data_IF_701280482180
#
_entry.id   IF_701280482180
#
_cell.length_a   1.000
_cell.length_b   1.000
_cell.length_c   1.000
_cell.angle_alpha   90.00
_cell.angle_beta   90.00
_cell.angle_gamma   90.00
#
_symmetry.space_group_name_H-M   'P 1'
#
loop_
_entity.id
_entity.type
_entity.pdbx_description
1 polymer ?
#
# COMPACT_ATOMS: atom_id res chain seq x y z
N UNK A 1 20.88 29.53 39.74
CA UNK A 1 20.18 29.29 38.40
C UNK A 1 19.51 28.20 38.38
N UNK A 2 18.93 27.82 38.87
CA UNK A 2 17.58 26.09 38.93
C UNK A 2 16.75 26.06 38.05
N UNK A 3 17.04 25.80 36.63
CA UNK A 3 16.12 25.26 35.64
C UNK A 3 16.40 23.79 35.10
N UNK A 4 16.90 23.00 36.07
CA UNK A 4 16.68 21.57 35.43
C UNK A 4 16.05 20.51 36.41
N UNK A 5 15.42 20.98 37.65
CA UNK A 5 15.24 19.89 39.08
C UNK A 5 13.31 20.24 38.78
N UNK A 6 12.93 20.90 38.17
CA UNK A 6 11.32 21.14 38.37
C UNK A 6 11.08 20.15 37.06
N UNK A 7 11.29 19.98 35.72
CA UNK A 7 11.13 19.11 34.66
C UNK A 7 11.46 17.82 34.80
N UNK A 8 11.94 17.29 35.99
CA UNK A 8 12.85 16.22 35.68
C UNK A 8 12.25 15.66 36.66
N UNK A 9 11.34 16.15 38.24
CA UNK A 9 10.61 15.66 38.88
C UNK A 9 8.73 15.17 38.37
N UNK A 10 8.81 16.40 37.57
CA UNK A 10 7.35 16.07 36.56
C UNK A 10 7.39 15.13 36.01
N UNK A 11 8.59 14.68 35.15
CA UNK A 11 8.59 13.65 34.18
C UNK A 11 8.53 12.50 34.90
N UNK A 12 8.91 12.38 36.23
CA UNK A 12 9.95 11.24 37.11
C UNK A 12 8.13 10.83 37.47
N UNK A 13 7.48 11.86 38.04
CA UNK A 13 6.51 11.66 38.59
C UNK A 13 5.20 10.72 37.83
N UNK A 14 4.94 11.17 35.99
CA UNK A 14 4.28 11.16 34.77
C UNK A 14 4.68 9.77 34.68
N UNK A 15 5.84 9.29 34.75
CA UNK A 15 6.34 7.95 34.00
C UNK A 15 6.09 7.15 35.29
N UNK A 16 5.93 7.36 36.37
CA UNK A 16 5.46 6.61 37.60
C UNK A 16 3.88 5.94 37.65
N UNK A 17 3.22 7.46 37.25
CA UNK A 17 1.41 7.65 37.15
C UNK A 17 1.38 5.96 36.13
N UNK A 18 2.33 6.18 35.05
CA UNK A 18 1.99 5.19 33.63
C UNK A 18 2.37 3.89 34.11
N UNK A 19 3.87 3.70 34.47
CA UNK A 19 3.66 2.50 34.92
C UNK A 19 2.93 1.93 36.36
N UNK A 20 2.19 2.63 37.40
CA UNK A 20 0.89 2.11 37.82
C UNK A 20 -0.40 2.01 37.15
N UNK A 21 -0.60 2.86 36.05
CA UNK A 21 -1.64 2.63 35.20
C UNK A 21 -1.51 1.48 34.53
N UNK A 22 -0.53 0.97 33.85
CA UNK A 22 -0.27 -0.34 33.36
C UNK A 22 -0.45 -1.30 33.58
N UNK A 23 0.35 -1.50 35.46
CA UNK A 23 -0.14 -2.38 36.26
C UNK A 23 -1.37 -2.60 36.63
N UNK A 24 -2.26 -1.55 36.61
CA UNK A 24 -3.75 -1.63 37.06
C UNK A 24 -4.54 -2.34 36.00
N UNK A 25 -3.90 -1.79 34.86
CA UNK A 25 -4.51 -2.56 33.31
C UNK A 25 -4.73 -3.81 33.62
N UNK A 26 -3.18 -3.94 33.29
CA UNK A 26 -2.95 -5.63 33.24
C UNK A 26 -3.32 -6.64 34.18
N UNK A 27 -3.41 -6.10 35.50
CA UNK A 27 -3.40 -7.22 36.63
C UNK A 27 -5.06 -7.30 36.96
N UNK A 28 -5.80 -6.34 36.24
CA UNK A 28 -7.16 -6.66 36.59
C UNK A 28 -8.19 -6.78 35.14
N UNK A 29 -7.42 -7.13 33.86
CA UNK A 29 -8.02 -7.66 32.88
C UNK A 29 -8.75 -6.39 32.50
N UNK A 30 -8.49 -5.46 32.79
CA UNK A 30 -9.59 -4.07 32.85
C UNK A 30 -9.60 -3.38 30.80
N UNK A 31 -10.39 -3.10 31.12
CA UNK A 31 -10.63 -1.54 29.26
C UNK A 31 -10.27 -0.69 30.06
N UNK A 32 -9.56 0.36 29.52
CA UNK A 32 -9.56 1.35 29.89
C UNK A 32 -10.51 2.13 29.21
N UNK A 33 -11.46 2.33 29.53
CA UNK A 33 -12.55 3.59 29.38
C UNK A 33 -12.05 5.23 28.96
N UNK A 34 -11.92 5.35 29.89
CA UNK A 34 -11.00 7.10 29.75
C UNK A 34 -10.46 7.41 30.50
N UNK A 35 -8.88 8.08 30.19
CA UNK A 35 -8.12 8.65 30.41
C UNK A 35 -7.44 9.82 30.05
N UNK A 36 -7.52 10.96 30.96
CA UNK A 36 -6.70 12.39 29.99
C UNK A 36 -5.40 12.61 29.20
N UNK A 37 -4.69 11.48 29.77
CA UNK A 37 -3.34 11.43 29.01
C UNK A 37 -3.34 10.33 28.14
N UNK A 38 -3.14 10.61 26.82
CA UNK A 38 -2.66 9.91 25.58
C UNK A 38 -1.87 8.70 25.47
N UNK A 39 -0.97 8.85 26.70
CA UNK A 39 0.37 7.91 26.43
C UNK A 39 -0.32 6.82 27.57
N UNK A 40 -1.30 7.14 28.38
CA UNK A 40 -1.99 5.72 28.84
C UNK A 40 -2.70 4.94 27.88
N UNK A 41 -3.46 5.91 26.84
CA UNK A 41 -4.12 4.90 26.13
C UNK A 41 -2.77 4.28 24.49
N UNK A 42 -1.96 4.65 24.82
CA UNK A 42 -0.83 4.24 23.93
C UNK A 42 -0.12 3.14 24.77
N UNK A 43 0.05 2.75 26.17
CA UNK A 43 -0.01 1.89 26.69
C UNK A 43 -0.37 1.04 26.94
N UNK A 44 -2.58 1.21 26.94
CA UNK A 44 -3.30 0.38 26.81
C UNK A 44 -3.42 -0.54 25.21
N UNK A 45 -3.06 0.00 24.37
CA UNK A 45 -3.01 -0.34 22.77
C UNK A 45 -1.81 -1.42 22.93
N UNK A 46 -1.10 -1.24 23.62
CA UNK A 46 0.51 -2.42 23.89
C UNK A 46 -0.18 -3.23 24.46
N UNK A 47 -0.65 -3.63 25.47
CA UNK A 47 -0.99 -4.53 26.41
C UNK A 47 -1.67 -4.94 25.68
N UNK A 48 -3.03 -4.66 24.72
CA UNK A 48 -3.86 -5.58 23.72
C UNK A 48 -2.87 -5.56 22.65
N UNK A 49 -1.45 -5.55 23.09
CA UNK A 49 -0.39 -6.53 21.60
C UNK A 49 -0.51 -6.06 20.41
N UNK A 50 -0.82 -4.33 20.37
CA UNK A 50 -0.67 -3.45 18.97
C UNK A 50 0.86 -3.35 19.11
N UNK A 51 1.73 -2.85 18.05
CA UNK A 51 2.78 -2.34 18.41
C UNK A 51 2.48 -0.59 18.11
N UNK A 52 3.15 -0.01 19.18
CA UNK A 52 2.97 1.82 19.10
C UNK A 52 4.17 2.37 18.90
N UNK A 53 3.26 3.55 18.20
CA UNK A 53 4.71 4.74 18.21
C UNK A 53 4.31 5.95 18.29
N UNK A 54 4.87 6.65 18.39
CA UNK A 54 4.76 8.31 18.59
C UNK A 54 4.48 9.26 16.96
N UNK A 55 3.00 10.01 16.89
CA UNK A 55 2.87 10.57 15.52
C UNK A 55 3.01 12.08 15.36
N UNK A 56 3.77 12.71 15.35
CA UNK A 56 3.23 14.34 15.15
C UNK A 56 1.56 14.68 14.23
N UNK A 57 0.94 14.91 14.62
CA UNK A 57 -0.13 14.96 13.59
C UNK A 57 -1.19 13.65 13.03
N UNK A 58 -0.31 13.13 11.91
CA UNK A 58 -0.73 11.82 11.55
C UNK A 58 0.76 11.14 10.70
N UNK A 59 1.90 11.65 11.15
CA UNK A 59 2.57 11.36 10.60
C UNK A 59 4.46 11.11 11.72
N UNK A 60 4.92 9.93 11.47
CA UNK A 60 5.95 9.81 12.99
C UNK A 60 6.58 11.14 13.28
N UNK A 61 6.25 11.32 14.83
CA UNK A 61 7.08 11.93 15.59
C UNK A 61 8.89 12.33 15.35
N UNK A 62 9.32 11.04 15.57
CA UNK A 62 10.11 10.66 15.98
C UNK A 62 11.16 11.40 14.46
N UNK A 63 12.18 12.24 14.75
CA UNK A 63 12.84 12.58 13.23
C UNK A 63 13.69 10.92 12.86
N UNK A 64 14.05 11.14 11.78
CA UNK A 64 15.01 10.09 11.23
C UNK A 64 16.07 10.09 11.79
N UNK A 65 16.76 8.76 11.92
CA UNK A 65 17.89 8.59 12.92
C UNK A 65 18.85 8.72 11.63
N UNK A 66 18.95 8.80 10.20
CA UNK A 66 19.75 8.68 8.99
C UNK A 66 19.09 9.57 8.41
N UNK A 67 20.27 10.75 8.36
CA UNK A 67 19.79 12.48 7.68
C UNK A 67 20.10 11.87 6.27
N UNK A 68 19.80 12.90 5.41
CA UNK A 68 19.82 13.11 4.16
C UNK A 68 21.40 13.05 3.89
N UNK A 69 21.52 12.20 2.34
CA UNK A 69 22.77 11.84 2.34
C UNK A 69 22.96 10.62 2.79
N UNK A 70 22.88 10.05 4.14
CA UNK A 70 23.43 9.04 4.25
C UNK A 70 22.92 7.43 4.00
N UNK A 71 23.67 6.64 3.69
CA UNK A 71 23.05 5.69 2.48
C UNK A 71 22.51 4.11 3.31
N UNK A 72 22.35 4.60 4.56
CA UNK A 72 21.46 3.98 5.63
C UNK A 72 19.90 4.26 5.52
N UNK A 73 19.96 5.89 5.14
CA UNK A 73 18.53 6.39 5.13
C UNK A 73 17.38 5.80 4.17
N UNK A 74 16.23 4.63 4.48
CA UNK A 74 15.37 4.10 3.90
C UNK A 74 15.78 2.71 4.17
N UNK A 75 16.94 2.35 4.16
CA UNK A 75 17.09 0.93 3.74
C UNK A 75 17.47 0.70 5.89
N UNK A 76 17.91 1.10 6.87
CA UNK A 76 18.02 0.62 8.16
C UNK A 76 16.53 0.34 8.77
N UNK A 77 16.12 -0.91 9.58
CA UNK A 77 15.07 -1.27 9.50
C UNK A 77 15.11 -1.15 11.19
N UNK A 78 15.81 -0.39 12.00
CA UNK A 78 16.24 -0.43 13.36
C UNK A 78 17.98 -1.09 14.11
N UNK A 79 18.53 -1.57 12.78
CA UNK A 79 19.42 -2.27 13.03
C UNK A 79 20.39 -1.07 13.52
N UNK A 80 20.71 -0.19 13.53
CA UNK A 80 21.68 1.07 13.61
C UNK A 80 20.98 1.19 15.68
N UNK A 81 19.83 0.58 16.39
CA UNK A 81 19.95 0.57 17.77
C UNK A 81 19.21 1.83 18.18
N UNK A 82 18.72 3.08 17.47
CA UNK A 82 18.78 4.21 17.25
C UNK A 82 16.95 4.04 17.13
N UNK A 83 16.22 5.00 17.50
CA UNK A 83 15.09 5.42 16.74
C UNK A 83 14.86 6.30 16.22
N UNK A 84 13.71 6.21 15.10
CA UNK A 84 14.01 7.58 13.86
C UNK A 84 13.33 6.71 12.22
N UNK A 85 13.41 5.13 12.36
CA UNK A 85 12.49 4.69 11.22
C UNK A 85 11.28 3.90 10.93
N UNK A 86 10.37 5.23 11.94
CA UNK A 86 8.97 5.29 11.76
C UNK A 86 8.09 4.39 12.44
N UNK A 87 7.27 3.57 11.27
CA UNK A 87 6.42 2.28 11.94
C UNK A 87 7.42 1.29 12.42
N UNK A 88 8.61 1.07 11.90
CA UNK A 88 9.59 0.16 12.03
C UNK A 88 9.95 0.42 13.43
N UNK A 89 9.96 1.70 14.30
CA UNK A 89 10.14 1.32 15.32
C UNK A 89 9.06 1.14 16.27
N UNK A 90 7.73 1.11 15.99
CA UNK A 90 6.81 0.44 16.82
C UNK A 90 6.76 -0.81 17.66
N UNK A 91 6.43 -0.75 18.90
CA UNK A 91 6.98 -1.74 19.60
C UNK A 91 5.67 -1.80 20.87
N UNK A 92 5.66 -2.73 21.72
CA UNK A 92 4.97 -3.17 23.21
C UNK A 92 5.61 -2.95 24.20
N UNK A 93 7.24 -2.83 23.99
CA UNK A 93 7.83 -2.92 24.98
C UNK A 93 7.45 -1.14 26.01
N UNK A 94 6.48 -1.56 27.28
CA UNK A 94 6.10 -0.72 28.32
C UNK A 94 6.76 0.55 28.76
N UNK A 95 8.58 -0.17 29.07
CA UNK A 95 9.68 0.81 29.43
C UNK A 95 9.92 1.86 28.28
N UNK A 96 10.06 1.54 26.94
CA UNK A 96 10.27 2.53 25.68
C UNK A 96 8.94 3.30 25.68
N UNK A 97 7.64 2.38 26.02
CA UNK A 97 6.55 3.84 25.61
C UNK A 97 6.01 4.58 26.73
N UNK A 98 6.48 3.98 27.55
CA UNK A 98 6.36 5.28 29.12
C UNK A 98 7.69 6.50 29.02
N UNK A 99 8.54 6.23 28.08
CA UNK A 99 10.02 6.75 28.11
C UNK A 99 8.91 7.85 27.05
N UNK A 100 8.56 7.60 25.89
CA UNK A 100 8.35 8.45 24.85
C UNK A 100 7.34 9.12 25.67
N UNK A 101 6.29 8.66 26.30
CA UNK A 101 4.85 9.88 26.19
C UNK A 101 4.92 10.37 27.72
N UNK A 102 5.96 9.92 29.20
CA UNK A 102 6.30 11.00 29.81
C UNK A 102 7.40 12.17 29.53
N UNK A 103 8.08 11.69 28.54
CA UNK A 103 9.21 12.94 27.82
C UNK A 103 8.35 13.27 26.46
N UNK A 104 9.87 13.66 25.91
CA UNK A 104 10.11 14.49 24.42
C UNK A 104 8.17 14.62 23.73
N UNK A 105 7.46 13.61 23.77
CA UNK A 105 6.12 13.26 23.30
C UNK A 105 5.36 13.01 23.91
N UNK A 106 5.32 13.79 25.26
CA UNK A 106 4.05 14.03 25.64
C UNK A 106 3.10 15.08 24.70
N UNK A 107 1.91 13.86 25.04
CA UNK A 107 1.00 14.83 24.18
C UNK A 107 0.72 14.43 23.04
N UNK A 108 1.71 13.48 22.13
CA UNK A 108 1.40 13.17 21.22
C UNK A 108 0.76 11.98 20.66
N UNK A 109 0.32 12.21 19.63
CA UNK A 109 -1.02 11.24 18.82
C UNK A 109 -0.29 9.62 18.42
N UNK A 110 -0.61 9.04 18.76
CA UNK A 110 -0.83 7.39 18.68
C UNK A 110 -0.95 6.57 17.48
N UNK A 111 0.06 6.26 17.01
CA UNK A 111 0.66 5.21 15.34
C UNK A 111 0.47 4.01 16.18
N UNK A 112 -0.46 3.29 15.57
CA UNK A 112 -0.53 1.41 15.34
C UNK A 112 0.27 0.86 14.20
N UNK A 113 1.48 -0.18 14.29
CA UNK A 113 1.37 -0.87 13.15
C UNK A 113 0.32 -1.97 13.07
N UNK A 114 0.24 -2.19 12.26
CA UNK A 114 -1.07 -2.99 11.51
C UNK A 114 -0.25 -4.46 12.07
N UNK A 115 -0.95 -5.04 12.54
CA UNK A 115 -0.83 -6.49 13.15
C UNK A 115 -0.44 -7.63 11.89
N UNK A 116 0.57 -8.35 11.47
CA UNK A 116 0.96 -9.35 10.40
C UNK A 116 -0.10 -10.30 9.98
N UNK A 117 -1.05 -10.84 10.50
CA UNK A 117 -2.57 -11.08 10.50
C UNK A 117 -3.29 -10.60 9.96
N UNK A 118 -3.33 -9.34 10.05
CA UNK A 118 -4.47 -7.85 9.60
C UNK A 118 -4.40 -7.60 8.53
N UNK A 119 -5.40 -6.94 8.09
CA UNK A 119 -5.68 -5.66 7.32
C UNK A 119 -7.01 -4.82 7.37
N UNK A 120 -6.09 -3.72 7.15
CA UNK A 120 -7.59 -2.39 7.66
C UNK A 120 -7.67 -2.40 6.58
N UNK A 121 -9.30 -2.10 6.12
CA UNK A 121 -9.54 -1.01 5.03
C UNK A 121 -9.80 0.26 5.30
N UNK A 122 -9.32 1.28 4.55
CA UNK A 122 -9.68 2.72 5.10
C UNK A 122 -10.34 3.20 3.95
N UNK A 123 -11.30 3.99 4.61
CA UNK A 123 -12.74 4.46 4.17
C UNK A 123 -12.32 6.00 3.88
N UNK A 124 -11.98 6.39 2.94
CA UNK A 124 -11.55 8.27 2.76
C UNK A 124 -12.46 8.63 1.84
N UNK A 125 -13.26 9.67 2.36
CA UNK A 125 -14.55 10.05 1.66
C UNK A 125 -14.30 11.33 0.90
N UNK A 126 -13.00 12.01 0.74
CA UNK A 126 -12.61 13.05 0.54
C UNK A 126 -11.95 12.68 -1.19
N UNK A 127 -11.73 11.23 -1.17
CA UNK A 127 -11.06 10.79 -2.19
C UNK A 127 -12.30 9.74 -2.69
N UNK A 128 -12.99 9.89 -2.73
CA UNK A 128 -14.92 9.36 -3.29
C UNK A 128 -14.63 7.62 -2.34
N UNK A 129 -14.08 7.96 -1.47
CA UNK A 129 -14.49 6.42 -0.16
C UNK A 129 -15.79 5.95 0.00
N UNK A 130 -16.42 6.23 0.29
CA UNK A 130 -18.15 6.51 0.58
C UNK A 130 -18.86 6.26 -0.41
N UNK A 131 -18.77 6.63 -1.45
CA UNK A 131 -19.45 6.60 -2.81
C UNK A 131 -18.94 4.88 -3.65
N UNK A 132 -17.56 4.97 -3.10
CA UNK A 132 -17.42 3.62 -3.42
C UNK A 132 -17.65 2.32 -2.67
N UNK A 133 -17.61 2.38 -1.69
CA UNK A 133 -17.97 1.63 -0.23
C UNK A 133 -19.58 1.52 -0.62
N UNK A 134 -20.70 2.17 -0.93
CA UNK A 134 -21.79 2.42 -1.27
C UNK A 134 -21.77 1.36 -2.36
N UNK A 135 -21.40 1.50 -3.80
CA UNK A 135 -21.23 1.29 -4.55
C UNK A 135 -21.17 -0.47 -4.52
N UNK A 136 -19.93 -1.03 -3.39
CA UNK A 136 -19.81 -2.20 -3.22
C UNK A 136 -21.10 -3.09 -2.44
N UNK A 137 -21.14 -2.17 -1.31
CA UNK A 137 -22.19 -2.69 -0.30
C UNK A 137 -23.39 -2.56 -1.30
N UNK A 138 -23.86 -2.09 -2.24
CA UNK A 138 -25.26 -2.31 -3.20
C UNK A 138 -24.54 -3.84 -4.20
N UNK A 139 -23.80 -3.98 -4.54
CA UNK A 139 -23.38 -5.44 -5.37
C UNK A 139 -23.34 -6.35 -4.59
N UNK A 140 -22.50 -6.28 -3.42
CA UNK A 140 -22.29 -7.55 -2.87
C UNK A 140 -22.77 -8.24 -1.31
N UNK A 141 -23.60 -6.92 -0.99
CA UNK A 141 -24.14 -6.68 0.40
C UNK A 141 -23.34 -5.92 1.44
N UNK A 142 -23.86 -5.04 2.59
CA UNK A 142 -22.91 -4.55 4.00
C UNK A 142 -21.87 -4.95 3.86
N UNK A 143 -21.38 -4.14 4.08
CA UNK A 143 -19.98 -3.74 4.78
C UNK A 143 -20.34 -4.82 6.63
N UNK A 144 -19.98 -5.85 6.91
CA UNK A 144 -20.18 -5.96 8.32
C UNK A 144 -19.38 -5.34 9.60
N UNK A 145 -20.44 -5.48 10.84
CA UNK A 145 -19.90 -4.33 12.11
C UNK A 145 -18.55 -5.44 12.36
N UNK A 146 -17.28 -4.47 12.54
CA UNK A 146 -16.01 -5.03 12.33
C UNK A 146 -15.23 -3.91 13.64
N UNK A 147 -14.50 -4.19 14.06
CA UNK A 147 -13.61 -3.44 14.72
C UNK A 147 -12.80 -2.19 14.10
N UNK A 148 -12.32 -0.65 14.57
CA UNK A 148 -11.76 0.11 13.97
C UNK A 148 -12.03 1.34 14.31
N UNK A 149 -11.76 1.84 13.84
CA UNK A 149 -11.63 4.25 14.25
C UNK A 149 -12.16 5.08 13.08
N UNK A 150 -13.31 5.49 13.54
CA UNK A 150 -13.68 6.63 12.89
C UNK A 150 -12.67 8.07 13.31
N UNK A 151 -12.10 8.73 11.71
CA UNK A 151 -11.38 9.52 11.43
C UNK A 151 -12.26 11.35 12.62
N UNK A 152 -11.16 11.72 13.66
CA UNK A 152 -11.75 12.78 14.14
C UNK A 152 -12.02 14.10 13.04
N UNK A 153 -11.97 13.77 11.85
CA UNK A 153 -11.97 15.25 10.75
C UNK A 153 -13.97 15.20 10.63
N UNK A 154 -14.48 14.41 10.85
CA UNK A 154 -15.94 14.48 11.06
C UNK A 154 -17.03 14.37 9.24
N UNK A 155 -16.20 14.11 8.43
CA UNK A 155 -16.80 13.41 7.27
C UNK A 155 -16.62 12.15 6.65
N UNK A 156 -16.79 11.07 7.88
CA UNK A 156 -17.29 9.55 7.92
C UNK A 156 -16.26 9.06 7.60
N UNK A 157 -15.11 9.24 7.51
CA UNK A 157 -13.64 8.45 6.72
C UNK A 157 -13.10 7.78 7.97
N UNK A 158 -13.13 6.21 7.66
CA UNK A 158 -12.94 5.08 8.89
C UNK A 158 -12.37 4.53 8.35
N UNK A 159 -11.69 3.40 9.59
CA UNK A 159 -11.09 2.03 8.89
C UNK A 159 -11.55 1.07 9.54
N UNK A 160 -11.85 -0.07 9.00
CA UNK A 160 -12.09 -1.23 9.53
C UNK A 160 -10.82 -2.87 9.20
N UNK A 161 -11.02 -3.23 10.50
CA UNK A 161 -10.06 -4.22 10.89
C UNK A 161 -10.35 -5.48 10.37
N UNK A 162 -9.73 -6.04 9.89
CA UNK A 162 -9.96 -8.29 9.61
C UNK A 162 -8.56 -8.49 9.38
N UNK A 163 -9.02 -10.08 9.62
CA UNK A 163 -7.80 -10.94 9.36
C UNK A 163 -7.66 -11.02 8.15
N UNK A 164 -6.40 -10.77 8.00
CA UNK A 164 -5.61 -10.89 6.96
C UNK A 164 -6.12 -12.34 5.41
N UNK A 165 -6.53 -12.35 4.61
CA UNK A 165 -6.58 -13.53 4.12
C UNK A 165 -5.23 -14.09 3.52
N UNK A 166 -5.09 -15.12 3.20
CA UNK A 166 -3.43 -15.49 2.90
C UNK A 166 -3.22 -15.12 2.00
N UNK A 167 -2.01 -14.89 1.82
CA UNK A 167 -1.56 -14.41 0.09
C UNK A 167 -1.30 -12.70 0.09
N UNK A 168 -0.49 -12.34 -1.26
CA UNK A 168 -0.26 -10.91 -1.26
C UNK A 168 -1.81 -10.39 -1.59
N UNK A 169 -2.13 -9.10 -1.09
CA UNK A 169 -3.24 -8.21 -0.63
C UNK A 169 -3.16 -6.51 -1.50
N UNK A 170 -4.71 -6.76 -2.22
CA UNK A 170 -4.20 -5.68 -3.28
C UNK A 170 -5.94 -4.76 -2.92
N UNK A 171 -5.77 -3.45 -3.08
CA UNK A 171 -6.85 -2.16 -2.80
C UNK A 171 -7.34 -1.97 -4.09
N UNK A 172 -6.51 -2.32 -5.60
CA UNK A 172 -7.07 -2.40 -7.02
C UNK A 172 -8.20 -2.33 -7.44
N UNK A 173 -9.01 -3.01 -6.54
CA UNK A 173 -10.64 -3.35 -7.13
C UNK A 173 -11.87 -3.28 -5.94
N UNK A 174 -11.24 -2.01 -5.24
CA UNK A 174 -12.41 -1.88 -4.15
C UNK A 174 -12.94 -0.09 -4.44
N UNK A 175 -12.18 0.35 -5.74
CA UNK A 175 -13.10 1.20 -6.10
C UNK A 175 -11.77 2.92 -5.39
N UNK A 176 -12.45 4.01 -5.81
CA UNK A 176 -11.93 4.85 -5.56
C UNK A 176 -11.67 5.76 -3.82
N UNK A 177 -10.16 5.61 -3.34
CA UNK A 177 -10.99 5.82 -2.11
C UNK A 177 -11.42 5.54 -0.93
N UNK A 178 -10.64 4.10 -1.21
CA UNK A 178 -10.68 2.43 -0.50
C UNK A 178 -9.35 2.37 -0.85
N UNK A 179 -8.28 2.52 0.37
CA UNK A 179 -7.02 1.63 0.39
C UNK A 179 -6.76 0.94 1.27
N UNK A 180 -5.90 -0.30 1.44
CA UNK A 180 -5.64 -0.78 2.93
C UNK A 180 -3.83 -0.76 3.62
N UNK A 181 -3.78 -0.82 4.30
CA UNK A 181 -3.03 -0.90 5.40
C UNK A 181 -2.60 -2.23 6.15
N UNK A 182 -1.37 -2.98 5.61
CA UNK A 182 -0.60 -4.23 5.84
C UNK A 182 0.08 -3.77 6.76
N UNK A 183 1.34 -4.99 7.30
CA UNK A 183 2.01 -4.67 8.41
C UNK A 183 3.00 -4.33 7.64
N UNK A 184 3.33 -3.56 6.47
CA UNK A 184 4.42 -2.67 5.99
C UNK A 184 3.84 -1.36 6.67
N UNK A 185 2.83 -1.20 7.16
CA UNK A 185 2.11 0.49 7.23
C UNK A 185 1.42 0.39 8.76
N UNK A 186 0.86 1.60 8.62
CA UNK A 186 -0.31 1.75 10.36
C UNK A 186 -1.07 2.56 9.94
N UNK A 187 -2.03 3.02 11.10
CA UNK A 187 -3.16 3.45 11.30
C UNK A 187 -2.60 4.57 12.43
N UNK A 188 -3.61 5.44 12.50
CA UNK A 188 -3.78 6.53 13.82
C UNK A 188 -4.88 5.83 14.62
N UNK A 189 -4.51 5.76 15.80
CA UNK A 189 -5.36 5.11 17.14
C UNK A 189 -6.06 5.70 17.82
N UNK A 190 -7.19 5.57 18.08
CA UNK A 190 -7.53 6.49 19.09
C UNK A 190 -7.40 6.59 20.47
N UNK A 191 -7.30 7.74 21.33
CA UNK A 191 -7.76 8.81 20.90
C UNK A 191 -7.34 10.13 20.13
N UNK A 192 -6.36 9.45 19.48
CA UNK A 192 -5.34 10.81 18.88
C UNK A 192 -6.14 11.92 17.82
N UNK A 193 -5.58 13.11 17.96
CA UNK A 193 -6.14 14.00 17.72
C UNK A 193 -6.20 14.13 16.39
N UNK A 194 -6.93 14.88 15.38
CA UNK A 194 -7.05 14.73 13.99
C UNK A 194 -6.37 16.46 14.02
N UNK A 195 -5.59 16.37 12.94
CA UNK A 195 -4.73 17.62 13.02
C UNK A 195 -5.18 19.12 12.09
N UNK A 196 -6.34 18.94 11.30
CA UNK A 196 -7.24 20.35 10.93
C UNK A 196 -8.30 20.45 12.00
N UNK A 197 -9.08 19.25 12.63
CA UNK A 197 -10.24 19.65 13.36
C UNK A 197 -9.63 19.68 14.48
N UNK A 198 -8.84 19.24 15.29
CA UNK A 198 -8.96 19.23 16.50
C UNK A 198 -9.79 18.24 17.27
N UNK A 199 -10.28 17.12 16.50
CA UNK A 199 -11.28 16.26 17.52
C UNK A 199 -10.20 14.67 17.38
N UNK A 200 -11.21 14.13 18.67
CA UNK A 200 -10.30 12.97 18.75
C UNK A 200 -10.81 11.65 17.72
N UNK A 201 -9.68 10.92 17.04
CA UNK A 201 -10.04 9.76 16.33
C UNK A 201 -11.07 8.82 17.31
N UNK A 202 -12.44 8.37 17.18
CA UNK A 202 -13.24 7.12 18.19
C UNK A 202 -12.92 5.97 17.93
N UNK A 203 -12.64 5.27 18.48
CA UNK A 203 -12.74 3.96 18.77
C UNK A 203 -14.24 3.12 17.99
N UNK A 204 -14.13 2.55 17.28
CA UNK A 204 -15.55 1.44 17.16
C UNK A 204 -15.64 0.20 17.43
N UNK A 205 -16.13 -0.43 18.20
CA UNK A 205 -16.46 -1.44 19.08
C UNK A 205 -16.79 -2.66 17.91
N UNK A 206 -16.35 -4.02 17.97
CA UNK A 206 -16.33 -4.81 16.72
C UNK A 206 -15.74 -6.40 16.77
N UNK A 207 -15.78 -6.92 16.74
CA UNK A 207 -15.05 -8.33 16.09
C UNK A 207 -14.02 -8.31 15.45
N UNK A 208 -12.68 -8.61 15.44
CA UNK A 208 -12.04 -8.73 14.30
C UNK A 208 -12.37 -9.65 13.60
N UNK A 209 -12.95 -10.00 12.54
CA UNK A 209 -13.06 -11.47 11.85
C UNK A 209 -12.43 -11.41 10.52
N UNK A 210 -12.59 -12.54 9.48
CA UNK A 210 -12.08 -12.55 8.28
C UNK A 210 -12.98 -11.48 7.89
N UNK A 211 -12.84 -11.05 6.34
CA UNK A 211 -13.23 -10.15 5.68
C UNK A 211 -14.29 -10.96 5.09
N UNK A 212 -15.37 -10.38 4.65
CA UNK A 212 -16.40 -11.37 4.20
C UNK A 212 -16.09 -11.68 2.51
N UNK A 213 -16.82 -12.97 2.27
CA UNK A 213 -16.40 -13.08 0.92
C UNK A 213 -16.03 -12.83 -0.13
N UNK A 214 -16.69 -11.84 -0.50
CA UNK A 214 -17.17 -10.92 -1.70
C UNK A 214 -15.41 -9.69 -1.42
N UNK A 215 -15.57 -9.51 -0.22
CA UNK A 215 -14.33 -8.16 0.21
C UNK A 215 -12.88 -9.17 -0.06
N UNK A 216 -12.72 -10.46 0.59
CA UNK A 216 -11.86 -11.34 0.48
C UNK A 216 -11.59 -11.38 -1.05
N UNK A 217 -12.33 -11.75 -1.89
CA UNK A 217 -12.27 -12.03 -3.22
C UNK A 217 -11.97 -10.72 -3.91
N UNK A 218 -11.77 -9.45 -3.39
CA UNK A 218 -11.52 -8.29 -4.27
C UNK A 218 -10.06 -7.87 -3.66
N UNK A 219 -10.03 -8.44 -2.59
CA UNK A 219 -8.44 -8.11 -1.82
C UNK A 219 -7.07 -9.02 -2.03
N UNK A 220 -7.63 -10.47 -2.98
CA UNK A 220 -6.50 -11.01 -3.29
C UNK A 220 -6.69 -11.13 -4.81
N UNK A 221 -5.23 -11.05 -5.37
CA UNK A 221 -5.24 -11.41 -6.73
C UNK A 221 -6.31 -12.18 -7.46
N UNK A 222 -6.83 -11.56 -8.64
CA UNK A 222 -7.52 -12.71 -9.37
C UNK A 222 -6.81 -14.02 -9.57
N UNK A 223 -6.93 -15.10 -9.39
CA UNK A 223 -6.70 -16.29 -9.21
C UNK A 223 -6.51 -16.46 -11.00
N UNK A 224 -5.46 -16.69 -12.05
CA UNK A 224 -5.85 -16.95 -12.82
C UNK A 224 -6.55 -18.11 -12.95
N UNK A 225 -7.68 -18.07 -13.89
CA UNK A 225 -8.60 -19.24 -13.71
C UNK A 225 -8.10 -20.51 -14.88
N UNK A 226 -7.98 -21.31 -14.15
CA UNK A 226 -7.19 -22.64 -14.87
C UNK A 226 -7.96 -22.84 -15.99
N UNK A 227 -6.53 -22.26 -17.08
CA UNK A 227 -7.20 -22.83 -18.44
C UNK A 227 -7.11 -24.17 -19.01
N UNK A 228 -8.83 -24.48 -18.93
CA UNK A 228 -9.12 -25.58 -19.25
C UNK A 228 -8.85 -25.94 -20.79
N UNK A 229 -7.67 -25.96 -21.00
CA UNK A 229 -7.00 -26.50 -22.68
C UNK A 229 -7.15 -28.02 -22.39
N UNK A 230 -8.32 -28.63 -22.43
CA UNK A 230 -8.29 -29.71 -22.79
C UNK A 230 -8.10 -29.93 -24.47
N UNK A 231 -7.09 -29.98 -25.08
CA UNK A 231 -6.93 -30.57 -26.57
C UNK A 231 -7.35 -31.08 -26.61
N UNK A 232 -8.48 -31.19 -27.16
CA UNK A 232 -9.17 -32.34 -28.41
C UNK A 232 -8.43 -31.93 -29.40
N UNK A 233 -7.67 -33.14 -29.66
CA UNK A 233 -7.06 -33.19 -31.16
C UNK A 233 -7.83 -33.20 -32.17
N UNK A 234 -8.68 -33.08 -33.07
CA UNK A 234 -9.31 -33.00 -34.10
C UNK A 234 -8.42 -32.48 -35.76
N UNK A 235 -8.21 -33.00 -37.08
CA UNK A 235 -7.76 -32.50 -37.55
C UNK A 235 -8.33 -31.15 -39.06
N UNK A 236 -7.16 -30.70 -39.23
CA UNK A 236 -7.79 -29.44 -39.94
C UNK A 236 -8.24 -29.70 -41.35
N UNK A 237 -9.57 -29.18 -41.75
CA UNK A 237 -9.88 -28.93 -43.16
C UNK A 237 -10.54 -27.36 -43.20
N UNK A 238 -10.32 -27.00 -44.73
CA UNK A 238 -10.48 -25.50 -44.92
C UNK A 238 -12.03 -24.67 -45.16
N UNK A 239 -11.78 -23.68 -45.50
CA UNK A 239 -13.10 -22.31 -45.29
C UNK A 239 -14.27 -22.51 -45.98
N UNK A 240 -15.22 -22.05 -45.65
CA UNK A 240 -15.41 -21.07 -46.64
C UNK A 240 -16.64 -19.91 -45.58
N UNK A 241 -16.38 -18.77 -46.30
CA UNK A 241 -16.80 -17.39 -45.45
C UNK A 241 -18.14 -17.31 -45.44
N UNK A 242 -19.00 -16.83 -44.88
CA UNK A 242 -20.19 -15.53 -44.76
C UNK A 242 -20.95 -15.68 -43.48
N UNK A 243 -20.14 -14.78 -42.35
CA UNK A 243 -20.81 -14.01 -41.29
C UNK A 243 -20.38 -12.99 -40.87
N UNK A 244 -21.19 -12.16 -41.20
CA UNK A 244 -20.51 -10.20 -41.45
C UNK A 244 -21.03 -9.66 -41.03
N UNK A 245 -20.40 -9.11 -39.94
CA UNK A 245 -21.00 -8.00 -39.29
C UNK A 245 -21.57 -7.89 -37.92
N UNK A 246 -20.29 -7.63 -37.07
CA UNK A 246 -20.73 -6.68 -36.11
C UNK A 246 -19.19 -5.66 -35.62
N UNK A 247 -19.48 -4.40 -36.40
CA UNK A 247 -18.62 -2.93 -36.46
C UNK A 247 -17.49 -2.92 -35.50
N UNK A 248 -16.25 -2.34 -36.25
CA UNK A 248 -15.25 -1.44 -35.21
C UNK A 248 -14.27 -1.97 -35.08
N UNK A 249 -13.25 -1.75 -36.10
CA UNK A 249 -11.78 -1.95 -35.94
C UNK A 249 -10.87 -2.88 -35.07
N UNK A 250 -10.32 -4.01 -35.90
CA UNK A 250 -9.90 -5.41 -35.52
C UNK A 250 -8.83 -5.29 -35.22
N UNK A 251 -8.03 -5.02 -34.22
CA UNK A 251 -6.45 -4.98 -33.44
C UNK A 251 -6.36 -5.85 -32.77
N UNK A 252 -7.65 -6.42 -31.94
CA UNK A 252 -7.50 -7.54 -30.80
C UNK A 252 -6.20 -8.30 -30.86
N UNK A 253 -6.59 -9.17 -32.03
CA UNK A 253 -6.25 -10.69 -32.56
C UNK A 253 -4.90 -10.36 -32.59
N UNK A 254 -4.01 -9.69 -32.86
CA UNK A 254 -2.78 -9.30 -33.80
C UNK A 254 -1.88 -8.17 -32.11
N UNK A 255 -2.42 -8.14 -31.04
CA UNK A 255 -1.91 -6.82 -30.33
C UNK A 255 -1.37 -8.05 -28.51
N UNK A 256 -2.74 -8.75 -28.52
CA UNK A 256 -2.47 -9.87 -27.40
C UNK A 256 -1.66 -10.83 -27.43
N UNK A 257 -1.34 -11.22 -29.20
CA UNK A 257 -0.19 -12.29 -29.43
C UNK A 257 1.07 -11.61 -29.22
N UNK A 258 1.61 -10.01 -29.54
CA UNK A 258 2.79 -9.65 -29.83
C UNK A 258 2.74 -9.41 -28.31
N UNK A 259 2.15 -9.22 -27.25
CA UNK A 259 2.49 -9.17 -26.08
C UNK A 259 2.69 -10.23 -25.20
N UNK A 260 1.87 -11.41 -25.57
CA UNK A 260 2.27 -12.66 -25.39
C UNK A 260 3.36 -13.67 -25.85
N UNK A 261 3.93 -13.23 -27.08
CA UNK A 261 4.87 -13.74 -27.50
C UNK A 261 6.33 -13.41 -27.57
N UNK A 262 6.67 -11.70 -26.83
CA UNK A 262 7.43 -11.28 -27.33
C UNK A 262 7.72 -10.33 -25.75
N UNK A 263 8.99 -10.80 -25.56
CA UNK A 263 10.00 -10.51 -24.33
C UNK A 263 10.20 -8.78 -23.96
N UNK A 264 10.32 -8.54 -22.75
CA UNK A 264 11.14 -7.44 -22.73
C UNK A 264 11.71 -6.88 -23.22
N UNK A 265 13.14 -7.83 -22.95
CA UNK A 265 14.18 -7.64 -24.07
C UNK A 265 13.98 -7.31 -25.80
N UNK A 266 13.31 -8.28 -26.04
CA UNK A 266 12.86 -8.21 -27.44
C UNK A 266 11.99 -6.66 -27.63
N UNK A 267 11.69 -5.79 -26.91
CA UNK A 267 11.12 -4.38 -26.71
C UNK A 267 11.86 -3.85 -26.44
N UNK A 268 12.69 -3.68 -25.20
CA UNK A 268 13.64 -2.30 -25.02
C UNK A 268 15.42 -2.69 -25.43
N UNK A 269 15.94 -4.01 -25.16
CA UNK A 269 17.24 -4.12 -25.66
C UNK A 269 17.44 -3.89 -27.34
N UNK A 270 16.94 -3.59 -28.28
CA UNK A 270 16.83 -2.75 -29.54
C UNK A 270 17.11 -1.18 -29.33
N UNK A 271 17.02 -0.78 -28.27
CA UNK A 271 17.25 0.71 -28.05
C UNK A 271 17.95 0.83 -26.56
N UNK A 272 18.61 0.73 -26.51
CA UNK A 272 19.66 0.56 -25.87
C UNK A 272 19.81 0.27 -24.54
N UNK A 273 18.41 -0.25 -23.79
CA UNK A 273 18.00 -0.55 -22.67
C UNK A 273 18.62 -1.73 -22.28
N UNK A 274 19.06 -2.12 -20.73
CA UNK A 274 19.55 -3.15 -20.51
C UNK A 274 18.78 -3.51 -18.70
N UNK A 275 18.47 -4.85 -18.37
CA UNK A 275 17.98 -5.34 -16.84
C UNK A 275 19.72 -5.06 -16.16
N UNK A 276 18.61 -4.60 -14.96
CA UNK A 276 19.76 -4.43 -13.73
C UNK A 276 20.24 -5.86 -13.06
N UNK A 277 19.16 -7.08 -13.82
CA UNK A 277 19.52 -8.28 -12.96
C UNK A 277 18.29 -9.42 -13.58
N UNK A 278 18.63 -10.63 -13.90
CA UNK A 278 17.83 -11.43 -14.57
C UNK A 278 17.17 -11.34 -15.65
N UNK A 279 16.63 -11.79 -16.25
CA UNK A 279 15.79 -12.41 -17.58
C UNK A 279 15.49 -10.80 -18.22
N UNK A 280 14.74 -9.77 -17.37
CA UNK A 280 14.41 -8.47 -17.26
C UNK A 280 12.90 -8.83 -17.83
N UNK A 281 12.28 -10.18 -17.79
CA UNK A 281 10.98 -10.41 -17.67
C UNK A 281 9.70 -10.48 -16.32
N UNK A 282 10.66 -11.17 -15.42
CA UNK A 282 10.03 -11.34 -14.11
C UNK A 282 9.23 -10.57 -13.11
N UNK A 283 8.38 -10.16 -12.73
CA UNK A 283 8.23 -9.55 -11.94
C UNK A 283 9.03 -8.71 -10.94
N UNK A 284 8.88 -7.37 -10.45
CA UNK A 284 10.45 -6.35 -10.20
C UNK A 284 11.18 -6.87 -11.04
N UNK A 285 11.38 -6.93 -12.35
CA UNK A 285 13.13 -6.60 -13.29
C UNK A 285 12.86 -5.48 -13.27
N UNK A 286 14.30 -5.02 -13.25
CA UNK A 286 14.35 -3.73 -13.37
C UNK A 286 15.46 -3.09 -14.21
N UNK A 287 14.95 -2.29 -15.10
CA UNK A 287 15.48 -1.65 -16.39
C UNK A 287 16.63 -0.73 -16.63
N UNK A 288 17.39 -0.57 -17.16
CA UNK A 288 17.94 1.13 -17.39
C UNK A 288 18.15 1.42 -18.67
N UNK A 289 17.86 2.71 -18.64
CA UNK A 289 17.73 3.50 -20.15
C UNK A 289 19.26 3.72 -20.49
N UNK A 290 19.70 3.95 -21.80
CA UNK A 290 20.94 4.07 -21.93
C UNK A 290 21.70 5.76 -22.07
N UNK A 291 21.28 6.60 -21.44
CA UNK A 291 21.07 7.99 -20.78
C UNK A 291 20.98 8.31 -19.53
N UNK A 292 20.99 6.82 -18.55
CA UNK A 292 20.47 6.52 -17.14
C UNK A 292 21.83 7.55 -16.22
N UNK A 293 21.56 8.48 -15.35
CA UNK A 293 22.32 8.74 -14.10
C UNK A 293 22.45 8.07 -13.17
N UNK A 294 20.90 6.88 -13.10
CA UNK A 294 20.37 6.45 -11.66
C UNK A 294 21.01 4.77 -11.87
N UNK A 295 20.36 4.71 -10.53
CA UNK A 295 20.71 2.58 -10.39
C UNK A 295 19.34 1.95 -11.27
N UNK A 296 18.70 2.50 -10.89
CA UNK A 296 17.48 2.05 -12.08
C UNK A 296 16.71 3.15 -13.03
N UNK A 297 16.05 2.75 -13.99
CA UNK A 297 14.73 3.69 -14.50
C UNK A 297 13.63 3.10 -15.11
N UNK A 298 13.31 1.77 -15.14
CA UNK A 298 11.66 1.00 -14.69
C UNK A 298 11.81 -0.21 -14.00
N UNK A 299 10.75 -0.55 -13.91
CA UNK A 299 10.67 -1.75 -13.26
C UNK A 299 9.29 -2.52 -13.96
N UNK A 300 9.28 -4.10 -13.88
CA UNK A 300 8.23 -4.55 -14.72
C UNK A 300 7.73 -5.56 -12.95
N UNK A 301 6.07 -4.40 -13.51
CA UNK A 301 4.93 -4.80 -12.20
C UNK A 301 3.73 -5.79 -13.12
N UNK A 302 3.20 -6.98 -12.52
CA UNK A 302 2.18 -7.19 -13.46
C UNK A 302 2.21 -7.31 -14.77
N UNK A 303 3.86 -7.40 -15.57
CA UNK A 303 3.95 -7.45 -16.58
C UNK A 303 3.84 -6.73 -17.66
N UNK A 304 3.74 -5.71 -16.95
CA UNK A 304 3.38 -4.12 -17.73
C UNK A 304 5.10 -3.25 -17.17
N UNK A 305 5.57 -2.17 -17.86
CA UNK A 305 6.90 -1.77 -17.62
C UNK A 305 6.40 -0.19 -16.96
N UNK A 306 6.80 0.09 -15.95
CA UNK A 306 6.74 1.16 -15.14
C UNK A 306 7.57 2.05 -15.10
N UNK A 307 7.90 3.05 -15.64
CA UNK A 307 9.00 4.15 -15.79
C UNK A 307 9.25 5.23 -14.49
N UNK A 308 10.10 5.19 -14.31
CA UNK A 308 10.79 5.90 -12.46
C UNK A 308 11.55 7.67 -13.26
N UNK A 309 11.72 7.81 -14.74
CA UNK A 309 12.63 8.78 -14.80
C UNK A 309 12.02 9.36 -16.34
N UNK A 310 12.26 10.92 -15.94
CA UNK A 310 11.48 11.56 -17.50
C UNK A 310 13.17 12.00 -18.66
N UNK A 311 14.15 10.95 -18.33
CA UNK A 311 14.65 11.41 -19.02
C UNK A 311 14.84 9.72 -20.39
N UNK A 312 13.71 9.18 -20.50
CA UNK A 312 13.42 8.41 -21.59
C UNK A 312 12.35 9.05 -22.60
N UNK A 313 12.24 8.07 -23.87
CA UNK A 313 11.18 8.24 -24.66
C UNK A 313 9.85 8.00 -23.94
N UNK A 314 9.54 7.41 -22.87
CA UNK A 314 8.31 7.17 -22.04
C UNK A 314 7.73 8.46 -20.54
N UNK A 315 6.51 8.43 -20.72
CA UNK A 315 5.98 9.76 -19.72
C UNK A 315 6.42 8.57 -17.87
N UNK A 316 6.61 9.36 -17.48
CA UNK A 316 6.79 8.92 -15.80
C UNK A 316 5.37 8.45 -15.54
N UNK A 317 5.84 7.08 -14.95
CA UNK A 317 4.66 6.55 -14.24
C UNK A 317 4.57 7.41 -12.62
N UNK A 318 3.73 8.00 -12.54
CA UNK A 318 3.28 9.12 -11.11
C UNK A 318 2.79 7.65 -10.23
N UNK A 319 3.20 8.08 -8.69
CA UNK A 319 2.24 7.34 -8.03
C UNK A 319 0.99 8.04 -7.56
N UNK A 320 0.68 8.69 -8.42
CA UNK A 320 -1.20 9.64 -8.46
C UNK A 320 -1.83 9.20 -9.63
N UNK A 321 -0.97 8.10 -10.76
CA UNK A 321 -1.42 7.93 -12.05
C UNK A 321 -0.88 6.72 -12.72
N UNK A 322 -0.37 5.85 -11.88
CA UNK A 322 0.38 4.35 -11.96
C UNK A 322 -0.09 3.73 -13.49
N UNK A 323 0.17 4.32 -14.53
CA UNK A 323 -0.27 4.10 -15.90
C UNK A 323 1.34 3.05 -16.28
N UNK A 324 1.50 1.84 -16.07
CA UNK A 324 2.18 0.87 -16.67
C UNK A 324 2.08 1.08 -18.27
N UNK A 325 2.97 0.79 -19.01
CA UNK A 325 2.91 -0.02 -20.51
C UNK A 325 3.20 -1.38 -20.75
N UNK A 326 2.07 -2.02 -21.84
CA UNK A 326 2.30 -3.29 -22.08
C UNK A 326 3.67 -3.57 -23.25
N UNK A 327 3.57 -4.70 -23.21
CA UNK A 327 4.83 -4.33 -24.41
C UNK A 327 4.81 -4.14 -25.71
N UNK A 328 3.19 -4.00 -26.10
CA UNK A 328 2.69 -3.21 -27.26
C UNK A 328 3.10 -1.92 -27.24
N UNK A 329 2.76 -1.18 -26.04
CA UNK A 329 2.05 0.30 -26.43
C UNK A 329 3.84 0.85 -25.87
N UNK A 330 4.51 0.08 -25.35
CA UNK A 330 6.26 0.05 -24.87
C UNK A 330 6.67 0.14 -26.71
N UNK A 331 6.55 -0.86 -27.55
CA UNK A 331 7.05 -1.38 -28.72
C UNK A 331 6.79 -0.09 -29.85
N UNK A 332 5.38 0.45 -29.11
CA UNK A 332 4.65 1.55 -30.50
C UNK A 332 5.16 3.16 -30.28
N UNK A 333 5.66 3.32 -28.34
CA UNK A 333 5.92 4.62 -28.18
C UNK A 333 7.82 4.72 -29.09
N UNK A 334 8.52 3.87 -28.80
CA UNK A 334 9.87 3.19 -29.27
C UNK A 334 10.50 3.15 -30.62
N UNK A 335 8.91 2.27 -31.07
CA UNK A 335 9.11 2.12 -33.04
C UNK A 335 8.47 3.67 -34.04
N UNK A 336 7.34 4.09 -33.18
CA UNK A 336 6.51 4.85 -33.99
C UNK A 336 6.25 6.10 -33.09
N UNK A 337 6.65 6.33 -32.28
CA UNK A 337 6.45 7.94 -31.69
C UNK A 337 5.30 7.91 -31.15
N UNK A 338 4.96 6.55 -30.18
CA UNK A 338 3.27 6.26 -29.58
C UNK A 338 2.29 6.58 -30.66
N UNK A 339 2.37 6.10 -31.76
CA UNK A 339 1.16 6.00 -32.75
C UNK A 339 0.87 4.49 -32.82
N UNK A 340 -0.31 4.32 -31.68
CA UNK A 340 -0.74 3.16 -31.51
C UNK A 340 -1.20 2.04 -33.12
N UNK A 341 -1.70 2.93 -34.13
CA UNK A 341 -2.20 2.49 -35.42
C UNK A 341 -1.22 1.93 -36.02
N UNK A 342 0.01 2.94 -36.47
CA UNK A 342 0.87 2.86 -37.10
C UNK A 342 1.58 1.86 -36.67
N UNK A 343 2.01 1.29 -35.21
CA UNK A 343 2.74 0.10 -34.64
C UNK A 343 1.84 -1.29 -35.40
N UNK A 344 0.60 -0.68 -34.93
CA UNK A 344 -0.57 -2.16 -35.05
C UNK A 344 -0.54 -2.74 -36.44
N UNK A 345 -0.42 -1.86 -37.58
CA UNK A 345 -0.32 -1.77 -38.91
C UNK A 345 1.04 -2.32 -39.81
N UNK A 346 2.39 -2.22 -38.41
CA UNK A 346 3.42 -2.72 -39.08
C UNK A 346 3.46 -4.78 -38.42
N UNK A 347 2.58 -4.73 -37.49
CA UNK A 347 2.36 -6.34 -37.02
C UNK A 347 1.51 -6.70 -37.70
N UNK A 348 0.58 -6.67 -38.32
CA UNK A 348 -0.45 -6.84 -39.14
C UNK A 348 0.28 -6.76 -40.72
N UNK A 349 1.16 -6.16 -41.11
CA UNK A 349 2.21 -6.72 -42.22
C UNK A 349 2.90 -7.55 -42.37
N UNK A 350 3.51 -7.91 -41.12
CA UNK A 350 4.36 -9.17 -40.85
C UNK A 350 4.05 -9.69 -40.48
N UNK A 351 2.62 -10.35 -40.46
CA UNK A 351 1.93 -11.34 -40.15
C UNK A 351 1.25 -11.96 -41.37
N UNK A 352 1.38 -10.78 -42.62
CA UNK A 352 0.94 -11.22 -44.08
C UNK A 352 2.23 -11.83 -45.43
N UNK A 353 3.65 -11.50 -44.76
CA UNK A 353 4.81 -12.21 -45.57
C UNK A 353 5.20 -13.29 -44.86
#
# INVERSE_FOLDING_TARGET
MPILQADTDTITSRAEQFIAEATAIKMLDAELLDATDIGTHAIAWALQGVQVFSLRGKTPAIPSAHPAGDPLRGACKGDCGRHGHGVLDATTDLPTIVAWWSGRYAGHNIGGRVPANIVVVDVDPRSGGDESLAALERQHGRMPDAFGEISGRGDGGRHYWFRAPAGPLSSSRLGRGIDIKTHSGYVVLPPSIHPDTGRPYEKVDGPITPPPAWLAGLLLPEQPKPSTSTRAMTPATARTAHDFFNTGTGTGLSIEKFNENTSWRDVLEPHGWRPVGGDGDADGARWLHPTATSSTSASVRGGRLYIYTPNTDFDVTEASDPHGYSKFDAHAVLNHRGDMKAAARQLAGKAAA
#
